data_IF_103208086995
#
_entry.id   IF_103208086995
#
_cell.length_a   1.000
_cell.length_b   1.000
_cell.length_c   1.000
_cell.angle_alpha   90.00
_cell.angle_beta   90.00
_cell.angle_gamma   90.00
#
_symmetry.space_group_name_H-M   'P 1'
#
loop_
_entity.id
_entity.type
_entity.pdbx_description
1 polymer ?
#
# COMPACT_ATOMS: atom_id res chain seq x y z
N UNK A 1 4.26 17.76 5.06
CA UNK A 1 5.30 17.59 4.29
C UNK A 1 4.72 16.05 3.71
N UNK A 2 4.40 15.87 2.84
CA UNK A 2 3.41 14.69 2.13
C UNK A 2 4.48 13.96 1.42
N UNK A 3 4.29 12.80 1.39
CA UNK A 3 5.02 11.65 0.65
C UNK A 3 5.46 12.60 -0.76
N UNK A 4 6.90 13.05 -1.15
CA UNK A 4 7.09 13.66 -2.52
C UNK A 4 7.35 12.28 -3.01
N UNK A 5 7.13 12.44 -4.23
CA UNK A 5 6.85 11.76 -5.72
C UNK A 5 7.57 10.05 -5.54
N UNK A 6 6.32 9.28 -5.39
CA UNK A 6 6.86 8.10 -5.86
C UNK A 6 7.19 8.23 -7.56
N UNK A 7 8.86 7.71 -7.00
CA UNK A 7 9.59 7.65 -8.29
C UNK A 7 8.47 6.95 -9.65
N UNK A 8 8.58 7.16 -10.64
CA UNK A 8 7.32 7.00 -11.69
C UNK A 8 8.76 5.75 -12.56
N UNK A 9 9.68 6.01 -12.78
CA UNK A 9 10.56 5.36 -13.16
C UNK A 9 10.98 3.35 -12.13
N UNK A 10 10.83 3.94 -10.96
CA UNK A 10 11.09 2.80 -9.72
C UNK A 10 9.80 2.07 -9.86
N UNK A 11 8.64 2.83 -9.63
CA UNK A 11 7.33 2.28 -9.61
C UNK A 11 7.05 1.70 -11.19
N UNK A 12 7.67 2.04 -12.15
CA UNK A 12 7.12 1.22 -13.48
C UNK A 12 8.17 -0.33 -13.58
N UNK A 13 9.10 -0.22 -13.06
CA UNK A 13 10.20 -1.47 -13.31
C UNK A 13 10.12 -2.12 -12.73
N UNK A 14 9.23 -2.04 -10.93
CA UNK A 14 8.70 -2.91 -9.73
C UNK A 14 7.52 -3.50 -10.04
N UNK A 15 6.64 -3.17 -11.10
CA UNK A 15 5.77 -3.48 -11.62
C UNK A 15 5.55 -4.74 -13.11
N UNK A 16 6.96 -4.00 -13.75
CA UNK A 16 7.40 -5.07 -14.61
C UNK A 16 7.38 -6.17 -14.47
N UNK A 17 8.72 -6.07 -13.37
CA UNK A 17 8.78 -7.49 -12.20
C UNK A 17 7.73 -9.06 -11.91
N UNK A 18 6.58 -8.14 -11.42
CA UNK A 18 5.72 -9.05 -11.83
C UNK A 18 4.74 -9.04 -12.76
N UNK A 19 5.03 -8.76 -13.85
CA UNK A 19 4.61 -9.28 -15.44
C UNK A 19 4.87 -10.62 -15.36
N UNK A 20 3.55 -11.03 -16.56
CA UNK A 20 3.67 -12.72 -16.98
C UNK A 20 3.01 -13.58 -16.01
N UNK A 21 2.59 -14.81 -16.41
CA UNK A 21 2.27 -16.05 -15.71
C UNK A 21 3.01 -16.58 -14.46
N UNK A 22 4.53 -16.49 -14.85
CA UNK A 22 5.18 -17.04 -13.78
C UNK A 22 5.33 -16.36 -12.52
N UNK A 23 4.81 -15.10 -12.90
CA UNK A 23 4.96 -14.29 -11.36
C UNK A 23 3.74 -14.60 -10.59
N UNK A 24 2.69 -14.91 -10.73
CA UNK A 24 0.89 -14.67 -10.04
C UNK A 24 1.36 -15.12 -8.85
N UNK A 25 2.22 -15.67 -8.26
CA UNK A 25 2.16 -16.41 -6.55
C UNK A 25 3.16 -15.04 -6.29
N UNK A 26 3.71 -14.49 -6.81
CA UNK A 26 4.72 -13.22 -6.22
C UNK A 26 4.08 -12.20 -6.31
N UNK A 27 2.81 -11.89 -7.27
CA UNK A 27 1.62 -11.12 -7.17
C UNK A 27 1.44 -10.99 -6.29
N UNK A 28 0.61 -11.87 -5.78
CA UNK A 28 -0.62 -12.84 -4.59
C UNK A 28 -0.14 -12.12 -3.35
N UNK A 29 1.17 -12.83 -3.18
CA UNK A 29 1.93 -11.95 -2.07
C UNK A 29 2.08 -10.54 -1.82
N UNK A 30 2.35 -10.27 -2.97
CA UNK A 30 2.64 -8.17 -2.82
C UNK A 30 1.33 -7.91 -2.75
N UNK A 31 0.38 -7.95 -2.85
CA UNK A 31 -1.04 -7.82 -2.49
C UNK A 31 -1.53 -7.88 -1.30
N UNK A 32 -0.74 -9.43 -0.63
CA UNK A 32 -1.11 -9.25 0.83
C UNK A 32 -0.59 -8.12 1.95
N UNK A 33 1.28 -8.50 1.29
CA UNK A 33 1.66 -7.54 1.70
C UNK A 33 1.28 -6.34 2.00
N UNK A 34 0.79 -5.64 0.65
CA UNK A 34 0.78 -4.15 0.99
C UNK A 34 -0.82 -3.79 1.58
N UNK A 35 -1.78 -4.92 1.49
CA UNK A 35 -2.75 -4.76 2.35
C UNK A 35 -2.87 -4.72 3.93
N UNK A 36 -1.77 -5.60 4.43
CA UNK A 36 -0.96 -5.85 5.30
C UNK A 36 -0.66 -4.36 5.80
N UNK A 37 0.40 -3.42 5.23
CA UNK A 37 1.11 -2.37 5.36
C UNK A 37 0.13 -1.18 5.11
N UNK A 38 -1.02 -1.37 4.92
CA UNK A 38 -2.13 -0.29 4.83
C UNK A 38 -2.97 -0.44 5.95
N UNK A 39 -3.50 -1.89 6.24
CA UNK A 39 -4.27 -2.24 7.64
C UNK A 39 -3.37 -1.24 8.43
N UNK A 40 -1.92 -1.93 8.74
CA UNK A 40 -1.33 -1.41 9.57
C UNK A 40 -1.30 0.09 9.90
N UNK A 41 -1.18 0.76 8.69
CA UNK A 41 -0.81 2.19 8.42
C UNK A 41 -2.73 2.91 9.31
N UNK A 42 -3.25 2.52 8.90
CA UNK A 42 -4.88 2.83 9.37
C UNK A 42 -4.90 2.73 11.06
N UNK A 43 -4.44 1.52 11.42
CA UNK A 43 -4.65 0.77 12.68
C UNK A 43 -3.77 1.67 13.75
N UNK A 44 -2.38 2.28 13.25
CA UNK A 44 -1.15 2.67 13.87
C UNK A 44 -1.48 4.65 13.85
N UNK A 45 -2.71 4.76 13.22
CA UNK A 45 -2.69 6.37 12.97
C UNK A 45 -4.05 6.33 14.37
N UNK A 46 -4.55 5.54 14.87
CA UNK A 46 -5.35 5.68 16.23
C UNK A 46 -4.44 5.17 17.47
N UNK A 47 -3.32 4.23 17.35
CA UNK A 47 -2.83 3.37 18.50
C UNK A 47 -1.66 3.58 18.52
N UNK A 48 -0.60 4.09 18.80
CA UNK A 48 0.32 4.00 18.90
C UNK A 48 1.03 2.93 18.84
N UNK A 49 2.16 2.31 18.56
CA UNK A 49 2.89 1.41 18.20
C UNK A 49 3.39 0.92 20.00
N UNK A 50 2.94 0.08 20.15
CA UNK A 50 3.64 -0.55 21.16
C UNK A 50 5.37 -0.20 20.89
N UNK A 51 6.08 0.31 22.25
CA UNK A 51 7.41 0.41 21.81
C UNK A 51 8.63 -0.39 22.27
N UNK A 52 7.79 -1.37 22.46
CA UNK A 52 8.56 -2.72 23.44
C UNK A 52 8.35 -3.70 22.28
N UNK A 53 7.30 -3.72 21.23
CA UNK A 53 6.22 -4.83 20.29
C UNK A 53 7.63 -4.67 19.38
N UNK A 54 8.89 -5.06 19.68
CA UNK A 54 9.51 -5.33 18.16
C UNK A 54 10.31 -4.37 17.34
N UNK A 55 11.55 -3.86 17.09
CA UNK A 55 11.81 -2.66 16.43
C UNK A 55 11.91 -3.33 14.64
N UNK A 56 10.99 -3.51 13.88
CA UNK A 56 11.23 -3.13 12.46
C UNK A 56 11.80 -1.61 12.33
N UNK A 57 13.02 -1.20 12.28
CA UNK A 57 13.04 0.03 12.59
C UNK A 57 12.89 0.89 10.79
N UNK A 58 12.17 -0.28 10.12
CA UNK A 58 11.50 0.79 8.85
C UNK A 58 9.70 0.84 9.71
N UNK A 59 9.13 0.55 10.45
CA UNK A 59 7.93 0.79 11.01
C UNK A 59 7.94 2.05 11.55
N UNK A 60 8.86 2.29 12.73
CA UNK A 60 8.32 2.87 13.06
C UNK A 60 8.64 4.98 12.50
N UNK A 61 9.62 5.32 11.40
CA UNK A 61 9.52 6.12 10.89
C UNK A 61 9.11 6.47 9.90
N UNK A 62 8.39 5.35 9.46
CA UNK A 62 7.15 5.25 8.00
C UNK A 62 5.78 5.78 8.56
N UNK A 63 5.66 4.70 9.84
CA UNK A 63 4.19 4.92 10.33
C UNK A 63 4.01 6.08 11.05
N UNK A 64 4.87 7.15 11.37
CA UNK A 64 5.11 8.16 12.10
C UNK A 64 5.02 9.11 11.13
N UNK A 65 5.07 8.91 10.02
CA UNK A 65 4.95 9.83 8.36
C UNK A 65 3.42 9.65 8.40
N UNK A 66 3.29 8.82 8.56
CA UNK A 66 1.83 8.80 7.78
C UNK A 66 0.18 8.32 8.66
N UNK A 67 1.06 8.68 9.98
CA UNK A 67 -0.12 8.92 11.01
C UNK A 67 -0.66 10.02 11.19
N UNK A 68 -1.86 10.13 11.21
CA UNK A 68 -2.81 11.46 10.69
C UNK A 68 -3.92 11.70 11.91
N UNK A 69 -3.61 10.75 12.89
CA UNK A 69 -4.76 10.99 13.66
C UNK A 69 -6.12 9.86 13.33
N UNK A 70 -7.15 10.23 13.70
CA UNK A 70 -8.77 9.64 13.15
C UNK A 70 -8.81 9.84 11.86
N UNK A 71 -8.22 10.79 11.25
CA UNK A 71 -8.80 10.87 9.59
C UNK A 71 -8.12 10.43 8.82
N UNK A 72 -6.67 10.26 9.07
CA UNK A 72 -5.48 9.69 8.57
C UNK A 72 -6.27 8.06 8.48
N UNK A 73 -6.52 7.40 10.18
CA UNK A 73 -6.76 6.14 9.61
C UNK A 73 -8.29 5.76 9.23
N UNK A 74 -8.79 6.68 9.16
CA UNK A 74 -10.10 6.67 8.09
C UNK A 74 -9.90 6.82 6.89
N UNK A 75 -9.15 7.26 6.22
CA UNK A 75 -8.72 7.59 5.12
C UNK A 75 -7.85 6.17 4.50
N UNK A 76 -6.80 6.22 5.40
CA UNK A 76 -6.01 4.61 5.07
C UNK A 76 -7.11 3.43 4.85
N UNK A 77 -7.79 3.89 5.81
CA UNK A 77 -8.87 1.59 5.40
C UNK A 77 -9.85 2.44 4.91
N UNK A 78 -10.00 3.46 4.48
CA UNK A 78 -10.82 3.30 2.52
C UNK A 78 -10.00 2.67 1.62
N UNK A 79 -8.98 3.56 1.90
CA UNK A 79 -8.08 2.77 0.72
C UNK A 79 -7.73 1.76 0.17
N UNK A 80 -7.31 1.57 1.65
CA UNK A 80 -7.10 -0.15 2.16
C UNK A 80 -8.51 -0.75 1.03
N UNK A 81 -9.62 -0.87 1.61
CA UNK A 81 -10.74 -1.49 0.92
C UNK A 81 -11.18 -1.23 -0.36
N UNK A 82 -10.64 0.14 -0.92
CA UNK A 82 -10.98 0.39 -2.87
C UNK A 82 -9.78 -0.69 -3.36
N UNK A 83 -8.70 -0.72 -2.96
CA UNK A 83 -7.24 -1.40 -3.66
C UNK A 83 -7.50 -2.92 -3.68
N UNK A 84 -8.43 -3.59 -2.38
CA UNK A 84 -8.73 -4.91 -2.05
C UNK A 84 -9.43 -5.12 -3.13
N UNK A 85 -10.62 -4.02 -3.33
CA UNK A 85 -11.66 -4.78 -3.91
C UNK A 85 -11.51 -4.76 -5.28
N UNK A 86 -10.14 -3.36 -6.17
CA UNK A 86 -10.01 -3.61 -7.51
C UNK A 86 -8.96 -4.88 -7.80
N UNK A 87 -7.98 -5.18 -6.25
CA UNK A 87 -6.76 -6.34 -6.88
C UNK A 87 -7.68 -7.78 -6.92
N UNK A 88 -8.68 -7.97 -6.33
CA UNK A 88 -9.41 -9.16 -6.85
C UNK A 88 -10.82 -8.95 -8.25
N UNK A 89 -10.64 -8.14 -8.22
CA UNK A 89 -11.42 -7.71 -9.18
C UNK A 89 -11.00 -8.10 -10.55
N UNK A 90 -9.69 -7.46 -10.68
CA UNK A 90 -8.59 -7.25 -11.56
C UNK A 90 -8.01 -8.61 -12.23
N UNK A 91 -7.99 -9.61 -10.71
CA UNK A 91 -7.69 -10.85 -11.29
C UNK A 91 -8.73 -11.27 -11.67
N UNK A 92 -9.95 -11.56 -11.08
CA UNK A 92 -11.09 -12.27 -11.54
C UNK A 92 -11.00 -12.40 -13.00
N UNK A 93 -11.14 -11.47 -13.86
CA UNK A 93 -10.65 -10.45 -15.22
C UNK A 93 -9.86 -10.94 -15.63
N UNK A 94 -8.91 -11.42 -15.25
CA UNK A 94 -7.09 -11.84 -15.62
C UNK A 94 -6.61 -10.40 -16.40
N UNK A 95 -6.68 -8.98 -15.66
CA UNK A 95 -6.22 -7.95 -15.87
C UNK A 95 -4.92 -8.01 -15.31
N UNK A 96 -4.27 -7.45 -16.50
CA UNK A 96 -2.50 -7.67 -16.48
C UNK A 96 -1.98 -6.92 -14.73
N UNK A 97 -1.16 -7.67 -14.33
CA UNK A 97 -0.81 -6.83 -13.17
C UNK A 97 0.00 -6.12 -12.94
N UNK A 98 0.90 -5.80 -14.10
CA UNK A 98 1.39 -4.19 -13.96
C UNK A 98 0.92 -3.08 -13.69
N UNK A 99 -0.47 -3.21 -14.80
CA UNK A 99 -1.71 -1.84 -14.71
C UNK A 99 -2.02 -1.97 -13.10
N UNK A 100 -2.19 -3.15 -12.54
CA UNK A 100 -2.88 -2.90 -10.94
C UNK A 100 -1.79 -2.63 -10.16
N UNK A 101 -0.64 -3.11 -10.62
CA UNK A 101 0.63 -2.52 -9.72
C UNK A 101 0.48 -1.21 -9.31
N UNK A 102 0.25 -0.10 -10.51
CA UNK A 102 0.55 1.01 -10.84
C UNK A 102 -0.80 1.76 -10.70
N UNK A 103 -1.84 1.34 -10.65
CA UNK A 103 -2.97 2.15 -10.02
C UNK A 103 -3.41 1.76 -8.54
N UNK A 104 -2.83 1.03 -8.25
CA UNK A 104 -2.94 0.71 -6.94
C UNK A 104 -1.47 1.57 -6.58
N UNK A 105 -0.57 1.39 -6.17
CA UNK A 105 1.04 2.74 -6.09
C UNK A 105 0.33 4.27 -5.84
N UNK A 106 -0.35 4.26 -6.95
CA UNK A 106 -1.05 6.04 -7.39
C UNK A 106 -2.16 6.43 -6.61
N UNK A 107 -3.12 5.21 -6.07
CA UNK A 107 -4.09 5.72 -4.96
C UNK A 107 -3.20 5.79 -3.67
N UNK A 108 -2.18 4.69 -3.37
CA UNK A 108 -1.45 4.88 -2.15
C UNK A 108 -0.64 6.48 -1.99
N UNK A 109 -0.27 7.61 -3.45
CA UNK A 109 0.42 8.51 -3.31
C UNK A 109 -0.86 9.42 -2.99
N UNK A 110 -1.80 9.12 -4.03
CA UNK A 110 -2.64 9.74 -3.80
C UNK A 110 -3.29 9.93 -1.95
N UNK A 111 -3.63 9.22 -1.93
CA UNK A 111 -3.83 9.38 0.03
C UNK A 111 -3.12 10.15 0.51
N UNK A 112 -1.74 9.64 0.73
CA UNK A 112 -0.90 10.28 0.98
C UNK A 112 -0.39 11.53 1.04
N UNK A 113 -1.17 12.35 -0.59
CA UNK A 113 -0.88 13.59 -0.76
C UNK A 113 -2.07 14.12 -0.11
N UNK A 114 -3.56 13.65 -0.31
CA UNK A 114 -4.41 14.18 0.80
C UNK A 114 -4.30 14.32 2.18
N UNK A 115 -3.34 13.97 3.04
CA UNK A 115 -2.90 13.71 4.12
C UNK A 115 -2.03 14.79 4.88
#
# INVERSE_FOLDING_TARGET
HTLPNLNQSAALKLAESFGGQANSERFDLLIDLIEYILGQTAKTSLIPLDPDAYPTALDQKLFTKLHKGPIGARKWALVQQDISQRMRHGKAVNLDPVTLILDMLFKIEKCAAAL
#
